data_IF_543556926213
#
_entry.id   IF_543556926213
#
_cell.length_a   1.000
_cell.length_b   1.000
_cell.length_c   1.000
_cell.angle_alpha   90.00
_cell.angle_beta   90.00
_cell.angle_gamma   90.00
#
_symmetry.space_group_name_H-M   'P 1'
#
loop_
_entity.id
_entity.type
_entity.pdbx_description
1 polymer ?
#
# COMPACT_ATOMS: atom_id res chain seq x y z
N UNK A 1 23.53 3.97 -16.90
CA UNK A 1 23.96 2.41 -15.71
C UNK A 1 22.69 1.67 -16.10
N UNK A 2 23.61 0.26 -15.55
CA UNK A 2 22.80 -0.70 -15.77
C UNK A 2 21.62 -0.82 -14.62
N UNK A 3 20.76 -1.32 -14.59
CA UNK A 3 19.32 -1.59 -13.73
C UNK A 3 19.87 -2.25 -12.28
N UNK A 4 21.01 -3.08 -12.16
CA UNK A 4 21.77 -3.47 -11.12
C UNK A 4 22.62 -2.65 -10.83
N UNK A 5 23.46 -1.58 -11.30
CA UNK A 5 24.25 -0.45 -10.44
C UNK A 5 22.95 0.46 -10.45
N UNK A 6 22.02 0.94 -10.81
CA UNK A 6 21.02 1.51 -10.33
C UNK A 6 20.36 1.21 -9.06
N UNK A 7 20.03 0.07 -9.04
CA UNK A 7 19.02 -1.13 -7.78
C UNK A 7 20.54 -0.93 -6.78
N UNK A 8 21.92 -1.20 -7.18
CA UNK A 8 22.88 -1.29 -5.75
C UNK A 8 22.78 0.44 -5.58
N UNK A 9 22.94 1.34 -6.15
CA UNK A 9 23.01 2.69 -5.37
C UNK A 9 21.34 2.96 -4.53
N UNK A 10 20.11 2.01 -5.03
CA UNK A 10 18.80 2.79 -3.99
C UNK A 10 19.10 1.88 -2.71
N UNK A 11 19.30 0.70 -3.40
CA UNK A 11 19.37 -0.42 -1.66
C UNK A 11 20.63 0.11 -0.89
N UNK A 12 21.49 0.79 -0.89
CA UNK A 12 22.67 1.41 -0.35
C UNK A 12 21.90 2.64 0.43
N UNK A 13 21.34 3.07 -0.01
CA UNK A 13 20.32 4.55 1.04
C UNK A 13 19.31 3.60 2.00
N UNK A 14 19.73 4.14 3.11
CA UNK A 14 18.72 3.41 4.47
C UNK A 14 17.69 4.32 4.09
N UNK A 15 16.01 3.75 3.62
CA UNK A 15 14.74 4.47 3.72
C UNK A 15 14.13 3.67 4.60
N UNK A 16 14.35 3.11 5.56
CA UNK A 16 13.28 2.26 6.58
C UNK A 16 12.20 3.48 7.02
N UNK A 17 10.68 3.18 6.83
CA UNK A 17 9.96 3.76 6.86
C UNK A 17 9.31 4.49 8.34
N UNK A 18 10.53 4.27 9.63
CA UNK A 18 10.80 4.96 10.66
C UNK A 18 11.45 6.15 10.38
N UNK A 19 12.58 6.45 9.42
CA UNK A 19 12.96 7.65 9.16
C UNK A 19 12.67 8.41 7.97
N UNK A 20 13.13 9.21 7.74
CA UNK A 20 13.29 10.31 6.53
C UNK A 20 13.44 9.38 5.21
N UNK A 21 12.76 9.62 4.44
CA UNK A 21 12.93 9.07 2.93
C UNK A 21 13.78 10.38 1.95
N UNK A 22 14.14 11.42 2.83
CA UNK A 22 14.35 12.55 2.57
C UNK A 22 16.31 12.90 1.05
N UNK A 23 16.77 11.57 2.10
CA UNK A 23 18.16 10.80 1.12
C UNK A 23 17.91 10.10 -0.22
N UNK A 24 16.61 8.89 -0.18
CA UNK A 24 16.97 8.89 -1.63
C UNK A 24 15.51 9.55 -2.72
N UNK A 25 15.29 10.85 -1.94
CA UNK A 25 14.33 11.77 -2.88
C UNK A 25 15.10 12.68 -3.82
N UNK A 26 15.99 13.45 -2.66
CA UNK A 26 17.34 13.61 -3.29
C UNK A 26 17.90 13.24 -4.29
N UNK A 27 18.25 11.58 -4.07
CA UNK A 27 19.15 10.86 -5.40
C UNK A 27 18.04 10.92 -6.33
N UNK A 28 17.05 10.45 -6.08
CA UNK A 28 15.92 10.19 -7.56
C UNK A 28 15.84 11.70 -8.12
N UNK A 29 15.47 12.70 -7.42
CA UNK A 29 15.54 14.25 -8.28
C UNK A 29 16.57 14.34 -8.91
N UNK A 30 17.81 14.41 -8.41
CA UNK A 30 19.03 14.51 -9.33
C UNK A 30 19.19 13.58 -10.12
N UNK A 31 18.90 12.38 -10.65
CA UNK A 31 18.58 11.64 -11.79
C UNK A 31 18.07 11.93 -12.52
N UNK A 32 16.18 12.42 -12.40
CA UNK A 32 15.72 12.44 -13.40
C UNK A 32 15.78 14.07 -13.71
N UNK A 33 16.25 14.96 -13.23
CA UNK A 33 16.60 16.30 -13.49
C UNK A 33 17.98 16.33 -14.64
N UNK A 34 18.89 15.25 -14.56
CA UNK A 34 19.96 15.36 -15.30
C UNK A 34 19.67 14.71 -16.55
N UNK A 35 18.35 13.90 -16.83
CA UNK A 35 17.58 13.41 -17.85
C UNK A 35 16.37 14.45 -18.40
N UNK A 36 16.52 15.75 -17.76
CA UNK A 36 15.82 16.96 -18.18
C UNK A 36 14.11 16.82 -17.66
N UNK A 37 13.90 16.12 -16.87
CA UNK A 37 12.88 15.77 -16.60
C UNK A 37 12.19 17.44 -15.37
N UNK A 38 11.44 17.67 -15.36
CA UNK A 38 11.26 18.29 -13.72
C UNK A 38 10.68 17.94 -12.63
N UNK A 39 11.54 17.45 -11.66
CA UNK A 39 10.91 17.44 -10.59
C UNK A 39 10.08 18.54 -9.32
N UNK A 40 9.13 17.95 -8.65
CA UNK A 40 8.28 18.59 -7.90
C UNK A 40 7.83 17.71 -6.45
N UNK A 41 8.23 18.41 -5.32
CA UNK A 41 8.14 17.52 -4.11
C UNK A 41 7.51 18.22 -3.65
N UNK A 42 6.37 17.18 -2.81
CA UNK A 42 5.47 17.40 -1.65
C UNK A 42 5.95 16.58 -0.29
N UNK A 43 6.56 17.37 0.75
CA UNK A 43 6.90 17.02 1.99
C UNK A 43 5.84 17.08 2.60
N UNK A 44 5.74 16.36 3.84
CA UNK A 44 4.78 16.32 4.91
C UNK A 44 5.42 15.70 6.24
N UNK A 45 4.73 15.81 7.09
CA UNK A 45 5.29 15.68 8.70
C UNK A 45 4.37 13.91 8.97
N UNK A 46 5.14 13.16 9.11
CA UNK A 46 4.13 11.59 10.18
C UNK A 46 3.83 12.21 11.50
N UNK A 47 3.29 11.23 12.04
CA UNK A 47 2.91 11.47 13.36
C UNK A 47 3.70 11.51 14.49
N UNK A 48 4.96 11.40 14.26
CA UNK A 48 6.20 11.71 14.80
C UNK A 48 7.35 13.00 14.80
N UNK A 49 6.98 13.68 13.84
CA UNK A 49 7.09 14.75 13.43
C UNK A 49 8.33 14.40 12.76
N UNK A 50 8.40 13.47 11.78
CA UNK A 50 9.63 12.87 10.53
C UNK A 50 9.23 13.33 9.25
N UNK A 51 10.05 14.19 9.02
CA UNK A 51 10.09 15.11 7.57
C UNK A 51 10.03 13.47 6.51
N UNK A 52 8.60 13.58 5.90
CA UNK A 52 8.24 12.99 4.84
C UNK A 52 8.34 13.50 2.97
N UNK A 53 8.76 12.97 2.16
CA UNK A 53 8.59 13.81 0.67
C UNK A 53 8.39 12.41 -0.25
N UNK A 54 6.96 13.08 -1.10
CA UNK A 54 6.64 12.05 -1.93
C UNK A 54 7.40 13.14 -3.36
N UNK A 55 7.87 12.58 -4.45
CA UNK A 55 8.03 13.10 -5.56
C UNK A 55 7.48 12.79 -7.06
N UNK A 56 7.02 13.65 -7.65
CA UNK A 56 6.83 13.88 -8.91
C UNK A 56 7.51 13.70 -9.99
N UNK A 57 8.09 13.34 -10.62
CA UNK A 57 9.04 13.32 -11.93
C UNK A 57 8.12 13.81 -13.65
N UNK A 58 7.69 14.30 -14.21
CA UNK A 58 7.23 14.64 -15.28
C UNK A 58 8.33 15.27 -16.68
N UNK A 59 7.83 14.41 -17.75
CA UNK A 59 8.38 14.60 -18.54
C UNK A 59 7.18 14.77 -19.74
N UNK A 60 7.75 16.09 -20.84
CA UNK A 60 6.53 15.85 -22.04
C UNK A 60 5.50 17.33 -21.65
N UNK A 61 5.41 17.66 -20.39
CA UNK A 61 4.61 18.85 -20.49
C UNK A 61 5.07 19.75 -19.02
N UNK A 62 5.22 21.18 -19.37
CA UNK A 62 5.66 22.30 -18.71
C UNK A 62 4.32 22.97 -17.93
N UNK A 63 3.09 22.34 -18.12
CA UNK A 63 1.77 22.38 -17.01
C UNK A 63 1.96 22.55 -15.48
N UNK A 64 1.37 23.69 -14.83
CA UNK A 64 1.43 23.47 -13.40
C UNK A 64 0.45 22.54 -13.16
N UNK A 65 -0.46 22.23 -13.20
CA UNK A 65 -1.33 20.85 -13.08
C UNK A 65 -1.04 19.65 -13.95
N UNK A 66 -0.34 18.71 -12.98
CA UNK A 66 -0.07 17.66 -14.02
C UNK A 66 -0.80 16.45 -14.14
N UNK A 67 -0.88 16.91 -15.53
CA UNK A 67 -2.16 15.22 -16.02
C UNK A 67 -0.85 14.96 -17.17
N UNK A 68 -1.16 13.57 -17.27
CA UNK A 68 0.00 12.19 -17.68
C UNK A 68 -0.85 11.55 -18.43
N UNK A 69 -0.28 10.77 -19.55
CA UNK A 69 -1.09 9.22 -20.08
C UNK A 69 -0.33 8.52 -18.96
N UNK A 70 0.20 8.06 -18.83
CA UNK A 70 1.26 7.08 -18.34
C UNK A 70 2.11 7.78 -16.45
N UNK A 71 1.93 6.74 -15.61
CA UNK A 71 2.60 6.94 -14.31
C UNK A 71 2.75 6.06 -13.99
N UNK A 72 4.27 5.98 -14.15
CA UNK A 72 5.18 4.48 -13.28
C UNK A 72 5.23 5.41 -11.76
N UNK A 73 4.61 4.29 -10.71
CA UNK A 73 5.03 4.41 -9.05
C UNK A 73 5.81 3.57 -8.28
N UNK A 74 6.38 4.08 -7.23
CA UNK A 74 7.09 3.23 -6.60
C UNK A 74 7.28 3.91 -5.31
N UNK A 75 7.14 3.19 -4.03
CA UNK A 75 7.67 3.39 -2.87
C UNK A 75 9.16 3.34 -2.55
N UNK A 76 9.53 4.38 -2.17
CA UNK A 76 10.49 4.49 -1.63
C UNK A 76 11.38 4.53 -0.22
N UNK A 77 9.97 4.06 0.88
CA UNK A 77 10.29 3.17 2.17
C UNK A 77 10.32 1.75 1.88
N UNK A 78 11.25 1.19 3.13
CA UNK A 78 11.00 -0.23 3.50
C UNK A 78 10.48 -0.38 5.09
N UNK A 79 10.31 -1.51 4.86
CA UNK A 79 10.59 -2.11 6.18
C UNK A 79 11.86 -2.41 7.08
N UNK A 80 11.90 -2.35 8.52
CA UNK A 80 12.97 -2.47 8.77
C UNK A 80 13.73 -4.10 8.90
N UNK A 81 14.96 -3.82 9.38
CA UNK A 81 15.57 -5.08 8.47
C UNK A 81 16.73 -5.65 10.36
N UNK A 82 16.86 -7.08 10.26
CA UNK A 82 17.24 -7.28 11.29
C UNK A 82 18.72 -7.18 11.10
N UNK A 83 19.28 -6.27 12.26
CA UNK A 83 21.28 -5.79 12.50
C UNK A 83 22.15 -7.06 12.40
N UNK A 84 21.09 -8.56 13.12
CA UNK A 84 22.08 -9.59 12.18
C UNK A 84 22.38 -9.47 10.38
N UNK A 85 21.65 -8.85 9.80
CA UNK A 85 21.44 -8.97 8.71
C UNK A 85 22.73 -8.43 7.76
N UNK A 86 24.33 -8.04 8.25
CA UNK A 86 24.87 -6.99 7.74
C UNK A 86 25.15 -6.25 6.73
N UNK A 87 24.44 -6.92 5.56
CA UNK A 87 24.41 -6.86 4.25
C UNK A 87 23.49 -6.16 3.41
N UNK A 88 22.29 -5.99 4.31
CA UNK A 88 21.23 -5.26 3.83
C UNK A 88 20.51 -4.70 3.21
N UNK A 89 21.88 -3.12 3.41
CA UNK A 89 21.85 -2.46 2.57
C UNK A 89 23.40 -2.08 1.86
N UNK A 90 23.31 -3.39 1.34
CA UNK A 90 24.54 -3.47 0.52
C UNK A 90 24.24 -4.97 -1.09
N UNK A 91 23.76 -4.23 -1.83
CA UNK A 91 22.92 -5.40 -3.20
C UNK A 91 24.39 -6.46 -3.22
N UNK A 92 23.97 -7.31 -2.98
CA UNK A 92 25.05 -9.01 -3.44
C UNK A 92 24.21 -9.60 -4.05
N UNK A 93 25.30 -10.07 -4.99
CA UNK A 93 24.48 -10.98 -6.17
C UNK A 93 25.13 -12.70 -5.85
N UNK A 94 24.03 -13.72 -5.83
CA UNK A 94 23.89 -14.99 -5.60
C UNK A 94 22.93 -15.43 -6.52
N UNK A 95 23.29 -16.95 -7.41
CA UNK A 95 22.48 -17.47 -7.88
C UNK A 95 21.55 -16.77 -8.93
N UNK A 96 21.99 -16.05 -9.60
CA UNK A 96 20.82 -14.99 -10.50
C UNK A 96 19.65 -14.26 -9.52
N UNK A 97 20.17 -13.80 -8.49
CA UNK A 97 19.23 -13.27 -7.60
C UNK A 97 20.05 -12.05 -6.39
N UNK A 98 19.70 -10.88 -6.76
CA UNK A 98 20.38 -9.84 -6.14
C UNK A 98 19.42 -9.45 -4.82
N UNK A 99 20.36 -9.86 -4.01
CA UNK A 99 19.92 -9.80 -2.57
C UNK A 99 20.32 -8.19 -1.57
N UNK A 100 19.21 -7.76 -0.94
CA UNK A 100 19.16 -6.22 -0.45
C UNK A 100 17.76 -5.85 0.19
N UNK A 101 18.02 -5.12 1.25
CA UNK A 101 16.88 -4.52 1.60
C UNK A 101 16.19 -3.59 0.55
N UNK A 102 14.63 -4.14 0.24
CA UNK A 102 14.18 -3.15 -0.62
C UNK A 102 14.09 -3.40 -2.21
N UNK A 103 15.33 -4.44 -2.62
CA UNK A 103 15.61 -5.23 -3.90
C UNK A 103 14.35 -5.65 -4.49
N UNK A 104 13.35 -6.15 -3.40
CA UNK A 104 12.44 -7.00 -4.05
C UNK A 104 11.21 -5.68 -3.79
N UNK A 105 10.96 -5.22 -2.89
CA UNK A 105 9.64 -4.33 -1.99
C UNK A 105 10.60 -2.92 -1.60
N UNK A 106 10.26 -1.94 -2.79
CA UNK A 106 9.76 -1.99 -4.30
C UNK A 106 11.07 -1.04 -4.96
N UNK A 107 12.19 -0.82 -4.95
CA UNK A 107 13.75 -0.08 -5.09
C UNK A 107 14.03 -1.28 -6.17
N UNK A 108 13.46 -2.37 -6.96
CA UNK A 108 14.32 -3.05 -7.56
C UNK A 108 12.62 -2.36 -8.70
N UNK A 109 11.71 -1.99 -8.60
CA UNK A 109 10.69 -1.91 -9.80
C UNK A 109 10.98 -0.06 -9.93
N UNK A 110 11.49 0.81 -8.80
CA UNK A 110 11.92 1.91 -9.28
C UNK A 110 13.43 1.81 -10.54
N UNK A 111 14.46 1.28 -10.03
CA UNK A 111 15.75 0.88 -10.49
C UNK A 111 15.30 0.99 -12.23
N UNK A 112 14.63 -0.28 -12.32
CA UNK A 112 13.56 -0.66 -13.34
C UNK A 112 13.04 0.27 -14.50
N UNK A 113 12.49 1.38 -13.68
CA UNK A 113 11.61 2.55 -14.04
C UNK A 113 12.68 3.90 -14.44
N UNK A 114 13.60 4.00 -13.64
CA UNK A 114 14.53 4.67 -14.01
C UNK A 114 15.45 4.48 -15.23
N UNK A 115 15.67 2.86 -15.63
CA UNK A 115 16.31 2.51 -16.51
C UNK A 115 15.70 2.38 -17.69
N UNK A 116 14.18 2.37 -17.80
CA UNK A 116 13.50 2.52 -18.65
C UNK A 116 13.27 3.57 -19.40
N UNK A 117 13.75 5.00 -18.43
CA UNK A 117 13.16 6.20 -18.79
C UNK A 117 14.79 6.78 -19.43
N UNK A 118 15.88 6.39 -18.94
CA UNK A 118 16.84 6.90 -19.85
C UNK A 118 17.52 5.57 -21.34
N UNK A 119 16.24 5.35 -21.38
CA UNK A 119 16.12 4.92 -23.06
C UNK A 119 15.41 5.71 -23.83
N UNK A 120 15.01 6.87 -23.15
CA UNK A 120 13.20 7.54 -23.80
C UNK A 120 14.67 9.16 -24.30
N UNK A 121 14.32 8.81 -25.57
CA UNK A 121 14.50 10.50 -26.11
C UNK A 121 13.19 11.26 -26.31
N UNK A 122 13.76 12.27 -25.36
CA UNK A 122 12.19 13.05 -24.46
C UNK A 122 11.77 14.05 -25.82
N UNK A 123 12.97 14.38 -26.61
CA UNK A 123 11.88 14.77 -28.16
C UNK A 123 10.87 14.20 -28.72
N UNK A 124 10.43 12.70 -28.26
CA UNK A 124 9.75 12.35 -28.97
C UNK A 124 8.27 11.81 -28.51
N UNK A 125 8.70 12.26 -27.25
CA UNK A 125 7.26 12.17 -26.49
C UNK A 125 6.19 12.57 -27.11
N UNK A 126 4.88 12.25 -27.56
CA UNK A 126 3.57 12.93 -27.82
C UNK A 126 3.11 12.97 -26.55
N UNK A 127 2.92 12.31 -25.58
CA UNK A 127 2.06 12.74 -24.25
C UNK A 127 3.00 12.48 -22.72
N UNK A 128 2.78 13.56 -21.92
CA UNK A 128 3.17 12.99 -20.71
C UNK A 128 3.62 11.78 -20.30
N UNK A 129 4.82 12.02 -19.74
CA UNK A 129 5.27 10.36 -18.39
C UNK A 129 5.38 11.23 -17.41
N UNK A 130 5.08 10.00 -15.96
CA UNK A 130 5.38 10.53 -15.13
C UNK A 130 5.96 9.28 -14.26
N UNK A 131 7.21 9.91 -13.40
CA UNK A 131 7.30 9.20 -12.39
C UNK A 131 7.41 9.39 -11.16
N UNK A 132 6.36 8.68 -9.89
CA UNK A 132 5.66 9.33 -8.95
C UNK A 132 6.44 7.97 -7.73
N UNK A 133 7.32 8.95 -6.79
CA UNK A 133 8.01 8.82 -5.41
C UNK A 133 7.54 8.78 -4.38
N UNK A 134 7.07 8.01 -3.83
CA UNK A 134 6.05 7.84 -2.32
C UNK A 134 6.57 7.38 -1.07
N UNK A 135 6.46 7.83 -0.57
CA UNK A 135 6.67 7.75 1.37
C UNK A 135 6.08 6.68 2.08
N UNK A 136 6.17 5.74 3.36
CA UNK A 136 5.05 5.16 4.03
C UNK A 136 3.92 4.50 3.50
N UNK A 137 4.42 3.93 2.40
CA UNK A 137 3.47 2.74 1.50
C UNK A 137 3.55 1.85 3.04
N UNK A 138 5.05 1.41 3.61
CA UNK A 138 4.75 -0.01 4.44
C UNK A 138 4.13 0.39 6.02
N UNK A 139 3.96 1.56 5.98
CA UNK A 139 2.97 2.20 6.90
C UNK A 139 1.41 2.70 7.11
N UNK A 140 1.16 2.27 6.13
CA UNK A 140 -0.59 2.44 5.62
C UNK A 140 -0.25 3.48 4.16
N UNK A 141 0.28 3.49 3.17
CA UNK A 141 -0.05 4.25 1.94
C UNK A 141 0.04 5.67 2.06
N UNK A 142 0.74 6.59 2.98
CA UNK A 142 0.43 7.72 3.56
C UNK A 142 1.07 8.62 2.88
N UNK A 143 2.09 8.63 1.85
CA UNK A 143 2.10 9.62 1.07
C UNK A 143 1.54 9.19 -0.25
N UNK A 144 0.95 8.13 -0.78
CA UNK A 144 0.40 8.05 -1.27
C UNK A 144 -1.30 8.77 -1.58
N UNK A 145 -1.40 8.70 -0.28
CA UNK A 145 -3.08 9.15 0.52
C UNK A 145 -3.01 10.80 0.18
N UNK A 146 -1.86 11.66 0.89
CA UNK A 146 -1.20 12.62 0.67
C UNK A 146 -1.06 12.91 -0.72
N UNK A 147 -0.85 12.27 -1.30
CA UNK A 147 -0.83 12.96 -3.04
C UNK A 147 -2.15 12.93 -3.76
N UNK A 148 -3.24 12.02 -3.21
CA UNK A 148 -4.45 11.23 -3.68
C UNK A 148 -5.19 12.93 -3.37
N UNK A 149 -5.49 13.21 -2.12
CA UNK A 149 -6.12 14.26 -1.23
C UNK A 149 -5.34 15.69 -1.76
N UNK A 150 -4.49 15.69 -2.25
CA UNK A 150 -3.88 17.15 -2.76
C UNK A 150 -3.82 17.03 -4.46
N UNK A 151 -4.53 16.42 -5.15
CA UNK A 151 -5.07 15.56 -6.06
C UNK A 151 -3.88 16.36 -6.93
N UNK A 152 -2.85 16.04 -6.83
CA UNK A 152 -0.92 16.05 -7.02
C UNK A 152 -0.74 16.10 -8.42
N UNK A 153 -1.62 15.12 -9.29
CA UNK A 153 -1.48 14.75 -10.90
C UNK A 153 -3.20 14.05 -10.73
N UNK A 154 -3.09 13.73 -12.38
CA UNK A 154 -3.97 13.02 -12.96
C UNK A 154 -3.06 12.32 -13.71
N UNK A 155 -3.53 10.75 -13.79
CA UNK A 155 -2.86 10.15 -14.49
C UNK A 155 -3.89 9.26 -15.35
N UNK A 156 -4.27 8.76 -17.08
CA UNK A 156 -4.95 7.67 -17.46
C UNK A 156 -4.29 6.20 -17.42
N UNK A 157 -3.43 6.15 -17.09
CA UNK A 157 -3.00 4.74 -16.63
C UNK A 157 -1.53 5.14 -15.82
N UNK A 158 -1.68 3.97 -14.74
CA UNK A 158 -1.01 3.68 -13.65
C UNK A 158 -0.47 2.93 -13.60
N UNK A 159 0.97 2.16 -13.41
CA UNK A 159 1.65 0.96 -13.20
C UNK A 159 1.93 1.20 -11.93
N UNK A 160 1.81 0.54 -11.14
CA UNK A 160 1.96 0.72 -9.42
C UNK A 160 2.85 -0.84 -8.90
N UNK A 161 4.16 -0.54 -8.75
CA UNK A 161 5.72 -1.25 -8.85
C UNK A 161 5.51 -2.28 -7.04
N UNK A 162 5.47 -2.99 -7.62
CA UNK A 162 4.81 -4.24 -6.25
C UNK A 162 5.17 -5.83 -6.91
N UNK A 163 6.17 -6.40 -5.93
CA UNK A 163 6.64 -8.27 -6.31
C UNK A 163 5.63 -8.61 -6.78
N UNK A 164 5.30 -8.50 -7.83
CA UNK A 164 3.76 -9.64 -8.78
C UNK A 164 4.16 -10.93 -9.59
N UNK A 165 5.79 -11.02 -9.30
CA UNK A 165 7.07 -11.97 -10.43
C UNK A 165 6.14 -11.66 -12.09
N UNK A 166 6.40 -10.59 -12.24
CA UNK A 166 5.92 -10.01 -13.92
C UNK A 166 4.50 -10.55 -13.74
N UNK A 167 3.77 -10.92 -13.56
CA UNK A 167 2.06 -10.67 -13.15
C UNK A 167 1.42 -9.66 -13.42
N UNK A 168 0.81 -8.87 -14.53
CA UNK A 168 -0.24 -8.38 -14.32
C UNK A 168 -0.87 -8.26 -12.92
N UNK A 169 -1.46 -7.45 -12.64
CA UNK A 169 -2.80 -7.49 -11.43
C UNK A 169 -3.32 -6.10 -11.59
N UNK A 170 -4.84 -6.61 -11.85
CA UNK A 170 -6.03 -5.55 -12.46
C UNK A 170 -6.68 -5.36 -11.23
N UNK A 171 -6.81 -5.99 -9.89
CA UNK A 171 -7.78 -5.41 -9.57
C UNK A 171 -7.41 -6.21 -7.89
N UNK A 172 -7.47 -5.41 -6.85
CA UNK A 172 -6.89 -5.18 -5.44
C UNK A 172 -8.35 -5.10 -4.71
N UNK A 173 -8.32 -6.04 -3.25
CA UNK A 173 -8.99 -5.37 -2.50
C UNK A 173 -8.35 -4.24 -1.64
N UNK A 174 -9.22 -3.73 -0.63
CA UNK A 174 -9.31 -2.55 -0.08
C UNK A 174 -8.74 -2.93 1.56
N UNK A 175 -7.93 -1.92 1.82
CA UNK A 175 -7.18 -2.29 3.09
C UNK A 175 -7.81 -1.22 4.41
N UNK A 176 -8.53 -1.83 5.13
CA UNK A 176 -8.89 -1.28 6.14
C UNK A 176 -8.92 -1.18 8.08
N UNK A 177 -8.73 -0.02 8.85
CA UNK A 177 -8.26 -0.26 10.34
C UNK A 177 -8.68 0.46 10.69
N UNK A 178 -9.88 -0.17 12.15
CA UNK A 178 -10.25 0.52 12.89
C UNK A 178 -9.63 0.17 14.70
N UNK A 179 -9.87 1.00 15.53
CA UNK A 179 -9.72 0.58 16.96
C UNK A 179 -10.83 1.00 17.93
N UNK A 180 -11.27 0.58 17.83
CA UNK A 180 -12.40 -0.12 19.28
C UNK A 180 -12.37 -0.30 20.72
N UNK A 181 -13.19 1.15 21.27
CA UNK A 181 -12.67 1.04 22.86
C UNK A 181 -13.93 0.81 23.32
N UNK A 182 -13.93 0.35 24.24
CA UNK A 182 -14.99 0.10 25.39
C UNK A 182 -14.71 0.61 26.68
N UNK A 183 -15.53 1.61 27.28
CA UNK A 183 -15.63 1.81 28.56
C UNK A 183 -16.40 1.33 29.55
N UNK A 184 -16.43 0.72 31.18
CA UNK A 184 -16.74 0.36 31.61
C UNK A 184 -16.39 0.69 32.84
N UNK A 185 -16.85 0.77 34.23
CA UNK A 185 -16.97 0.97 35.26
C UNK A 185 -16.25 -0.07 36.30
N UNK A 186 -15.00 0.44 36.73
CA UNK A 186 -14.13 -0.67 37.77
C UNK A 186 -14.85 -0.80 39.26
N UNK A 187 -14.54 -1.82 39.87
CA UNK A 187 -14.96 -2.37 41.17
C UNK A 187 -14.31 -3.54 41.41
N UNK A 188 -14.74 -3.96 42.76
CA UNK A 188 -13.53 -4.93 42.87
C UNK A 188 -14.74 -5.99 42.47
N UNK A 189 -13.95 -7.16 41.99
CA UNK A 189 -14.98 -8.47 41.49
C UNK A 189 -15.82 -9.48 42.31
N UNK A 190 -15.65 -8.84 43.72
CA UNK A 190 -16.47 -9.99 44.87
C UNK A 190 -18.16 -8.81 44.38
N UNK A 191 -17.84 -7.93 44.04
CA UNK A 191 -19.04 -6.79 43.99
C UNK A 191 -19.57 -6.94 42.63
N UNK A 192 -20.29 -7.55 41.68
CA UNK A 192 -20.14 -7.12 40.33
C UNK A 192 -21.39 -5.94 40.40
N UNK A 193 -22.59 -5.90 41.26
CA UNK A 193 -23.13 -5.06 40.83
C UNK A 193 -22.45 -3.18 40.91
N UNK A 194 -20.96 -3.12 41.43
CA UNK A 194 -20.78 -2.30 41.50
C UNK A 194 -19.77 -1.31 40.55
N UNK A 195 -19.74 -2.21 39.75
CA UNK A 195 -18.48 -2.32 38.65
C UNK A 195 -19.90 -2.47 37.13
N UNK A 196 -18.84 -1.96 35.85
CA UNK A 196 -19.39 -2.11 34.65
C UNK A 196 -18.36 -3.41 33.75
N UNK A 197 -18.62 -4.14 33.52
CA UNK A 197 -16.94 -5.17 32.64
C UNK A 197 -17.04 -4.94 31.15
N UNK A 198 -15.89 -3.77 30.86
CA UNK A 198 -15.62 -3.62 29.76
C UNK A 198 -15.36 -4.78 28.71
N UNK A 199 -14.38 -5.36 29.49
CA UNK A 199 -14.45 -6.89 28.68
C UNK A 199 -15.61 -7.83 28.10
N UNK A 200 -16.62 -8.07 29.36
CA UNK A 200 -18.05 -8.67 28.46
C UNK A 200 -18.30 -7.57 27.55
N UNK A 201 -18.76 -6.31 27.71
CA UNK A 201 -19.32 -5.22 26.86
C UNK A 201 -18.55 -5.70 25.33
N UNK A 202 -17.18 -5.67 25.78
CA UNK A 202 -16.18 -6.24 24.49
C UNK A 202 -16.47 -7.62 23.86
N UNK A 203 -16.75 -8.73 24.38
CA UNK A 203 -16.79 -9.94 23.74
C UNK A 203 -18.14 -10.13 22.95
N UNK A 204 -19.38 -9.12 23.71
CA UNK A 204 -20.83 -9.50 23.27
C UNK A 204 -20.17 -8.59 21.81
N UNK A 205 -19.59 -7.77 21.58
CA UNK A 205 -19.71 -6.78 20.19
C UNK A 205 -18.79 -7.49 19.19
N UNK A 206 -17.82 -8.28 20.32
CA UNK A 206 -17.09 -9.17 19.05
C UNK A 206 -17.45 -10.11 18.72
N UNK A 207 -18.56 -11.00 19.33
CA UNK A 207 -19.82 -11.87 18.90
C UNK A 207 -20.14 -11.58 17.85
N UNK A 208 -20.81 -10.29 17.72
CA UNK A 208 -21.79 -9.50 16.72
C UNK A 208 -21.12 -9.53 15.56
N UNK A 209 -19.54 -9.24 15.65
CA UNK A 209 -18.76 -8.75 14.63
C UNK A 209 -18.53 -10.01 13.95
N UNK A 210 -18.55 -11.22 14.28
CA UNK A 210 -17.79 -12.59 14.26
C UNK A 210 -19.44 -12.82 13.19
N UNK A 211 -20.84 -12.66 13.75
CA UNK A 211 -21.89 -12.61 12.81
C UNK A 211 -21.77 -11.94 11.68
N UNK A 212 -21.02 -11.08 11.59
CA UNK A 212 -20.96 -10.30 10.08
C UNK A 212 -20.22 -10.51 9.61
N UNK A 213 -18.68 -10.89 9.90
CA UNK A 213 -17.68 -11.59 9.01
C UNK A 213 -18.22 -12.61 8.55
N UNK A 214 -19.03 -13.66 8.83
CA UNK A 214 -20.12 -15.09 8.70
C UNK A 214 -20.60 -14.21 7.19
N UNK A 215 -21.90 -13.64 7.55
CA UNK A 215 -22.65 -12.66 6.38
C UNK A 215 -21.77 -11.80 5.19
N UNK A 216 -21.04 -11.70 5.77
CA UNK A 216 -19.65 -10.98 4.37
C UNK A 216 -19.53 -12.26 3.59
N UNK A 217 -19.14 -13.29 3.63
CA UNK A 217 -19.00 -14.58 2.87
C UNK A 217 -20.41 -14.52 1.56
N UNK A 218 -21.29 -14.11 1.71
CA UNK A 218 -22.31 -14.78 0.57
C UNK A 218 -21.98 -13.50 -0.60
N UNK A 219 -21.42 -12.28 -0.19
CA UNK A 219 -20.84 -11.65 -1.43
C UNK A 219 -19.38 -12.27 -1.88
N UNK A 220 -19.44 -12.50 -3.40
CA UNK A 220 -18.36 -13.99 -3.92
C UNK A 220 -17.95 -13.02 -5.24
N UNK A 221 -16.83 -13.01 -5.07
CA UNK A 221 -16.01 -12.36 -6.16
C UNK A 221 -14.84 -13.73 -6.06
N UNK A 222 -14.99 -14.43 -7.38
CA UNK A 222 -14.37 -15.29 -8.00
C UNK A 222 -12.41 -15.37 -8.07
N UNK A 223 -12.54 -14.02 -8.27
CA UNK A 223 -11.22 -13.50 -8.99
C UNK A 223 -10.09 -13.78 -7.85
N UNK A 224 -10.78 -13.43 -6.50
CA UNK A 224 -9.96 -13.08 -5.49
C UNK A 224 -9.91 -14.76 -4.60
N UNK A 225 -8.36 -14.70 -3.68
CA UNK A 225 -9.17 -15.84 -2.97
C UNK A 225 -7.99 -14.78 -1.19
N UNK A 226 -9.28 -14.91 -0.23
CA UNK A 226 -10.48 -15.52 -0.57
C UNK A 226 -11.83 -14.74 -1.13
N UNK A 227 -12.30 -15.28 -1.95
CA UNK A 227 -13.32 -15.05 -2.84
C UNK A 227 -14.28 -13.55 -1.90
N UNK A 228 -13.98 -13.23 -0.85
CA UNK A 228 -15.07 -12.31 0.23
C UNK A 228 -14.39 -11.41 1.10
N UNK A 229 -15.17 -10.37 1.24
CA UNK A 229 -14.84 -8.97 2.40
C UNK A 229 -13.64 -9.99 3.24
N UNK A 230 -12.88 -9.76 3.73
CA UNK A 230 -12.18 -10.35 5.09
C UNK A 230 -12.21 -9.39 6.15
N UNK A 231 -12.82 -10.00 7.59
CA UNK A 231 -12.99 -9.57 8.82
C UNK A 231 -11.98 -10.27 9.90
N UNK A 232 -11.45 -8.99 10.30
CA UNK A 232 -10.56 -9.82 11.37
C UNK A 232 -10.31 -9.07 12.96
N UNK A 233 -10.66 -9.59 13.83
CA UNK A 233 -10.33 -9.01 14.96
C UNK A 233 -8.92 -9.37 15.59
N UNK A 234 -7.73 -8.52 15.70
CA UNK A 234 -6.26 -9.33 15.45
C UNK A 234 -5.51 -8.69 16.92
N UNK A 235 -6.19 -8.15 17.42
CA UNK A 235 -5.44 -7.90 18.83
C UNK A 235 -6.20 -7.08 19.79
N UNK A 236 -6.82 -7.56 21.33
CA UNK A 236 -7.81 -7.54 21.86
C UNK A 236 -6.68 -7.38 23.21
N UNK A 237 -7.26 -6.27 24.20
CA UNK A 237 -6.51 -6.12 25.56
C UNK A 237 -7.47 -5.48 25.87
N UNK A 238 -7.37 -5.58 27.72
CA UNK A 238 -8.06 -5.08 28.35
C UNK A 238 -8.34 -5.66 30.00
N UNK A 239 -8.84 -4.58 31.09
CA UNK A 239 -8.08 -5.01 32.67
C UNK A 239 -6.95 -4.58 32.79
N UNK A 240 -7.21 -4.74 33.72
CA UNK A 240 -5.66 -4.51 35.01
C UNK A 240 -5.34 -5.78 36.04
N UNK A 241 -6.07 -5.75 36.39
CA UNK A 241 -5.74 -6.68 37.29
C UNK A 241 -7.41 -7.80 37.64
N UNK A 242 -6.75 -9.10 37.54
CA UNK A 242 -7.77 -10.57 37.84
C UNK A 242 -8.90 -10.00 38.82
N UNK A 243 -8.53 -9.36 40.19
CA UNK A 243 -9.70 -9.22 41.18
C UNK A 243 -10.27 -7.97 40.92
N UNK A 244 -10.31 -7.21 39.49
CA UNK A 244 -10.87 -5.76 39.86
C UNK A 244 -11.68 -5.75 38.25
N UNK A 245 -13.23 -5.32 38.33
CA UNK A 245 -14.18 -5.50 37.34
C UNK A 245 -13.30 -4.73 35.70
N UNK A 246 -13.03 -5.35 34.79
CA UNK A 246 -12.03 -4.39 33.54
C UNK A 246 -12.84 -2.84 33.51
N UNK A 247 -12.08 -1.75 33.43
CA UNK A 247 -12.81 -0.37 33.56
C UNK A 247 -12.76 -0.04 31.37
N UNK A 248 -11.63 -0.53 30.91
CA UNK A 248 -11.56 -0.27 29.66
C UNK A 248 -10.89 -2.00 28.85
N UNK A 249 -11.12 -1.78 27.82
CA UNK A 249 -11.05 -2.90 26.66
C UNK A 249 -10.81 -2.66 25.25
N UNK A 250 -10.19 -2.37 24.91
CA UNK A 250 -10.01 -2.29 23.52
C UNK A 250 -9.44 -3.51 22.38
N UNK A 251 -9.97 -2.96 21.02
CA UNK A 251 -9.31 -3.97 20.21
C UNK A 251 -9.29 -4.01 18.72
N UNK A 252 -8.43 -4.06 17.83
CA UNK A 252 -8.25 -3.82 16.43
C UNK A 252 -8.78 -4.45 15.53
N UNK A 253 -9.63 -3.50 14.39
CA UNK A 253 -10.43 -4.07 13.41
C UNK A 253 -10.06 -4.27 11.93
N UNK A 254 -9.30 -5.43 11.53
CA UNK A 254 -9.04 -5.04 9.70
C UNK A 254 -10.05 -5.43 8.92
N UNK A 255 -10.24 -4.78 8.08
CA UNK A 255 -11.14 -6.06 7.14
C UNK A 255 -10.48 -5.57 5.84
N UNK A 256 -10.50 -6.04 4.45
CA UNK A 256 -10.39 -6.04 3.12
C UNK A 256 -11.56 -5.97 2.15
N UNK A 257 -12.35 -4.80 1.66
CA UNK A 257 -13.58 -5.11 1.41
C UNK A 257 -12.91 -5.16 -0.09
N UNK A 258 -13.85 -6.03 -0.90
CA UNK A 258 -14.12 -6.40 -2.25
C UNK A 258 -14.27 -5.09 -3.37
N UNK A 259 -13.33 -5.22 -4.23
CA UNK A 259 -13.70 -4.01 -5.71
C UNK A 259 -15.07 -4.05 -5.43
N UNK A 260 -15.89 -2.51 -5.55
CA UNK A 260 -17.04 -2.26 -5.72
C UNK A 260 -17.77 -2.09 -4.57
N UNK A 261 -16.99 -2.92 -3.16
CA UNK A 261 -17.93 -2.97 -2.27
C UNK A 261 -16.99 -1.20 -1.40
N UNK A 262 -17.84 -0.45 -1.03
CA UNK A 262 -17.95 0.85 -0.51
C UNK A 262 -16.96 0.39 1.38
N UNK A 263 -15.72 0.96 1.40
CA UNK A 263 -14.71 0.61 2.41
C UNK A 263 -15.54 0.96 4.04
N UNK A 264 -16.16 1.96 3.57
CA UNK A 264 -17.10 2.48 4.71
C UNK A 264 -18.60 1.64 4.87
N UNK A 265 -19.12 0.23 4.25
CA UNK A 265 -20.15 -0.07 4.24
C UNK A 265 -20.16 -0.96 5.57
N UNK A 266 -18.45 -1.48 6.08
CA UNK A 266 -18.52 -2.44 6.72
C UNK A 266 -19.16 -1.46 8.51
N UNK A 267 -18.18 -0.30 7.95
CA UNK A 267 -18.14 0.76 9.32
C UNK A 267 -19.84 0.84 9.86
N UNK A 268 -20.70 1.00 8.58
CA UNK A 268 -22.21 0.84 9.07
C UNK A 268 -22.60 -0.13 9.83
N UNK A 269 -22.63 -1.12 9.49
CA UNK A 269 -22.77 -2.36 9.98
C UNK A 269 -22.01 -2.38 11.76
N UNK A 270 -21.27 -2.11 11.98
CA UNK A 270 -20.26 -2.19 13.51
C UNK A 270 -21.04 -0.89 13.94
N UNK A 271 -21.19 0.05 13.65
CA UNK A 271 -22.31 1.45 14.10
C UNK A 271 -23.53 0.80 14.66
N UNK A 272 -23.89 0.33 14.07
CA UNK A 272 -25.29 -0.72 13.84
C UNK A 272 -25.05 -1.38 15.42
N UNK A 273 -24.08 -2.47 14.73
CA UNK A 273 -24.09 -3.17 15.98
C UNK A 273 -23.76 -2.64 17.45
N UNK A 274 -23.06 -1.32 17.37
CA UNK A 274 -22.85 -0.75 18.32
C UNK A 274 -24.03 -0.11 19.37
N UNK A 275 -25.27 0.55 18.39
CA UNK A 275 -25.95 1.15 18.59
C UNK A 275 -27.40 0.14 19.20
N UNK A 276 -27.18 -1.17 18.69
CA UNK A 276 -28.13 -2.08 19.75
C UNK A 276 -27.46 -2.55 20.59
N UNK A 277 -26.52 -2.54 20.71
CA UNK A 277 -25.89 -2.94 22.27
C UNK A 277 -26.05 -1.73 23.70
N UNK A 278 -26.16 -0.67 22.69
CA UNK A 278 -26.46 0.46 23.02
C UNK A 278 -27.51 0.50 24.34
N UNK A 279 -28.38 0.37 23.50
CA UNK A 279 -30.07 -0.06 23.59
C UNK A 279 -30.45 -0.60 24.45
N UNK A 280 -29.75 -1.94 24.39
CA UNK A 280 -30.10 -3.15 25.76
C UNK A 280 -29.17 -2.87 27.03
N UNK A 281 -28.25 -2.26 27.15
CA UNK A 281 -27.02 -1.94 27.99
C UNK A 281 -26.80 -0.42 28.59
N UNK A 282 -27.67 0.55 29.22
CA UNK A 282 -27.01 1.86 29.19
C UNK A 282 -25.91 1.69 29.99
N UNK A 283 -25.13 1.21 30.21
CA UNK A 283 -23.62 0.91 30.94
C UNK A 283 -22.48 1.16 29.32
N UNK A 284 -23.06 0.68 28.67
CA UNK A 284 -22.51 0.39 27.11
C UNK A 284 -21.98 1.69 26.63
N UNK A 285 -20.84 1.84 27.04
CA UNK A 285 -19.77 3.04 26.35
C UNK A 285 -18.55 2.58 25.45
N UNK A 286 -18.97 3.04 24.00
CA UNK A 286 -18.11 2.20 23.10
C UNK A 286 -17.93 3.56 22.41
N UNK A 287 -16.34 3.96 21.76
CA UNK A 287 -15.91 4.45 20.30
C UNK A 287 -15.16 3.96 19.98
N UNK A 288 -15.22 4.33 18.28
CA UNK A 288 -14.57 3.65 16.98
C UNK A 288 -13.98 4.64 16.68
N UNK A 289 -13.09 4.66 16.58
CA UNK A 289 -11.59 5.65 15.23
C UNK A 289 -11.65 5.22 14.64
N UNK A 290 -11.31 5.35 13.21
CA UNK A 290 -11.36 4.91 11.95
C UNK A 290 -9.80 4.75 12.09
N UNK A 291 -8.89 4.48 11.22
CA UNK A 291 -7.47 4.35 11.25
C UNK A 291 -7.00 4.78 10.04
N UNK A 292 -7.57 3.73 8.81
CA UNK A 292 -7.52 3.60 7.80
C UNK A 292 -9.06 3.43 7.09
N UNK A 293 -9.19 3.74 5.70
CA UNK A 293 -10.37 3.19 5.10
C UNK A 293 -10.14 3.30 3.14
N UNK A 294 -9.72 2.46 3.32
CA UNK A 294 -8.90 2.19 1.60
C UNK A 294 -9.89 1.20 0.38
N UNK A 295 -10.78 1.87 -0.09
CA UNK A 295 -11.34 1.01 -1.23
C UNK A 295 -10.41 0.29 -2.07
N UNK A 296 -11.02 -0.86 -2.32
CA UNK A 296 -10.10 -1.54 -3.54
C UNK A 296 -10.90 -1.45 -5.19
N UNK A 297 -9.90 -1.59 -5.66
CA UNK A 297 -9.35 -1.48 -7.25
C UNK A 297 -9.59 -2.16 -8.01
N UNK A 298 -10.12 -1.73 -9.26
CA UNK A 298 -10.71 -2.92 -10.32
C UNK A 298 -10.08 -1.92 -11.52
N UNK A 299 -9.35 -2.08 -12.08
CA UNK A 299 -9.21 -2.05 -13.72
C UNK A 299 -9.95 -3.16 -14.90
N UNK A 300 -10.48 -2.51 -15.99
CA UNK A 300 -11.39 -3.37 -16.16
C UNK A 300 -10.61 -4.42 -17.07
N UNK A 301 -10.85 -5.49 -17.64
CA UNK A 301 -10.23 -6.61 -18.25
C UNK A 301 -9.53 -6.21 -19.73
N UNK A 302 -10.56 -5.26 -20.75
CA UNK A 302 -10.66 -4.54 -21.69
C UNK A 302 -9.44 -3.06 -21.62
N UNK A 303 -9.04 -2.26 -20.39
CA UNK A 303 -8.15 -1.68 -20.74
C UNK A 303 -7.10 -1.80 -21.42
N UNK A 304 -6.80 -0.70 -22.05
CA UNK A 304 -5.57 -1.09 -22.81
C UNK A 304 -4.40 -1.18 -22.36
N UNK A 305 -3.74 -0.91 -21.20
CA UNK A 305 -2.68 -1.00 -20.27
C UNK A 305 -3.03 -2.33 -19.95
N UNK A 306 -4.05 -3.17 -19.33
CA UNK A 306 -3.59 -4.73 -19.20
C UNK A 306 -3.69 -5.28 -20.22
N UNK A 307 -4.49 -5.46 -21.30
CA UNK A 307 -3.96 -5.62 -22.67
C UNK A 307 -3.04 -6.17 -22.78
N UNK A 308 -1.90 -4.32 -22.97
CA UNK A 308 -0.25 -4.45 -23.10
C UNK A 308 0.19 -5.31 -22.14
N UNK A 309 0.03 -5.09 -20.80
CA UNK A 309 1.08 -6.03 -20.01
C UNK A 309 0.30 -7.55 -20.04
N UNK A 310 -0.79 -8.04 -20.04
CA UNK A 310 -1.09 -9.49 -20.96
C UNK A 310 -0.13 -9.88 -22.35
N UNK A 311 -0.03 -8.85 -23.15
CA UNK A 311 0.53 -9.47 -24.26
C UNK A 311 1.78 -9.40 -24.27
N UNK A 312 2.57 -7.93 -23.55
CA UNK A 312 4.27 -8.42 -23.30
C UNK A 312 4.53 -9.37 -22.22
N UNK A 313 3.97 -10.05 -21.35
CA UNK A 313 4.14 -10.86 -20.20
C UNK A 313 3.71 -12.60 -20.52
N UNK A 314 3.02 -12.12 -21.75
CA UNK A 314 2.61 -13.51 -21.89
C UNK A 314 2.05 -14.63 -21.10
N UNK A 315 1.17 -13.39 -20.06
CA UNK A 315 0.14 -13.94 -18.54
C UNK A 315 -1.18 -13.11 -18.44
N UNK A 316 -1.77 -14.16 -17.71
CA UNK A 316 -3.45 -13.46 -17.69
C UNK A 316 -3.28 -12.58 -16.56
N UNK A 317 -4.27 -11.30 -16.50
CA UNK A 317 -4.17 -10.52 -15.20
C UNK A 317 -4.71 -11.27 -14.16
N UNK A 318 -4.28 -10.94 -12.85
CA UNK A 318 -4.71 -11.88 -11.67
C UNK A 318 -5.27 -10.67 -10.61
N UNK A 319 -5.22 -10.96 -9.96
CA UNK A 319 -5.76 -9.81 -8.39
C UNK A 319 -4.95 -10.25 -6.85
N UNK A 320 -4.91 -9.16 -6.56
CA UNK A 320 -4.19 -9.32 -5.11
C UNK A 320 -4.72 -8.89 -3.76
N UNK A 321 -4.34 -9.59 -2.86
CA UNK A 321 -4.89 -8.99 -1.50
C UNK A 321 -4.62 -8.35 -0.82
N UNK A 322 -3.36 -8.44 -0.79
CA UNK A 322 -2.48 -7.27 0.10
C UNK A 322 -2.97 -5.68 -0.71
N UNK A 323 -2.43 -4.75 0.57
CA UNK A 323 -1.94 -3.35 0.58
C UNK A 323 -0.84 -2.71 -0.97
N UNK A 324 -1.81 -1.87 -1.45
CA UNK A 324 -0.53 -0.84 -2.39
C UNK A 324 -1.06 0.41 -2.74
N UNK A 325 -0.18 1.39 -3.13
CA UNK A 325 -1.36 2.37 -3.77
C UNK A 325 -2.20 2.47 -4.90
N UNK A 326 -2.11 1.43 -5.13
CA UNK A 326 -3.30 1.47 -6.79
C UNK A 326 -4.10 1.81 -6.30
N UNK A 327 -5.30 2.09 -5.05
CA UNK A 327 -6.41 2.57 -5.02
C UNK A 327 -6.01 4.06 -4.60
N UNK A 328 -5.20 4.84 -4.53
CA UNK A 328 -4.60 6.12 -4.86
C UNK A 328 -4.70 6.62 -6.14
N UNK A 329 -3.82 5.96 -6.51
CA UNK A 329 -4.06 6.08 -8.19
C UNK A 329 -5.36 5.87 -8.92
N UNK A 330 -5.83 4.83 -8.59
CA UNK A 330 -7.48 5.27 -9.29
C UNK A 330 -8.04 6.25 -9.05
N UNK A 331 -8.03 6.97 -7.64
CA UNK A 331 -8.55 7.52 -6.94
C UNK A 331 -8.34 9.12 -7.78
N UNK A 332 -6.94 9.18 -8.11
CA UNK A 332 -6.52 10.20 -9.03
C UNK A 332 -6.96 10.09 -10.56
N UNK A 333 -7.92 9.15 -10.95
CA UNK A 333 -8.44 9.20 -12.09
C UNK A 333 -7.41 7.98 -13.29
N UNK A 334 -6.83 7.05 -12.51
CA UNK A 334 -5.73 6.14 -13.56
C UNK A 334 -6.80 5.18 -13.51
N UNK A 335 -6.42 4.31 -14.57
CA UNK A 335 -6.29 2.93 -14.45
C UNK A 335 -5.84 2.17 -14.10
N UNK A 336 -5.37 1.72 -13.21
CA UNK A 336 -4.29 1.50 -12.11
C UNK A 336 -3.93 -0.16 -12.75
N UNK A 337 -2.60 -1.18 -12.63
CA UNK A 337 -2.12 -2.35 -12.42
C UNK A 337 -1.09 -2.22 -12.00
N UNK A 338 -1.39 -2.95 -10.96
CA UNK A 338 0.05 -3.28 -9.94
C UNK A 338 1.02 -4.79 -10.57
N UNK A 339 1.84 -4.13 -10.63
CA UNK A 339 3.23 -4.80 -11.44
C UNK A 339 4.36 -4.25 -11.27
N UNK A 340 5.41 -5.71 -11.34
CA UNK A 340 6.79 -5.64 -10.92
C UNK A 340 7.55 -6.47 -11.01
N UNK A 341 8.80 -7.02 -10.50
CA UNK A 341 9.89 -8.05 -10.46
C UNK A 341 10.20 -8.46 -9.26
N UNK A 342 10.17 -9.52 -8.80
CA UNK A 342 9.93 -10.43 -7.39
C UNK A 342 9.18 -10.85 -6.87
N UNK A 343 8.66 -11.67 -5.93
CA UNK A 343 7.79 -12.16 -5.23
C UNK A 343 7.84 -12.00 -4.02
N UNK A 344 6.11 -11.19 -3.77
CA UNK A 344 5.79 -10.69 -2.00
C UNK A 344 5.69 -12.11 -1.14
N UNK A 345 6.08 -13.12 -1.50
CA UNK A 345 6.72 -14.17 -0.72
C UNK A 345 8.01 -13.64 0.65
N UNK A 346 9.01 -13.31 -0.49
CA UNK A 346 10.31 -12.78 -0.06
C UNK A 346 10.36 -11.57 0.81
N UNK A 347 9.82 -10.60 0.12
CA UNK A 347 9.67 -9.67 0.68
C UNK A 347 9.24 -9.59 2.14
N UNK A 348 9.83 -8.41 2.99
CA UNK A 348 9.92 -8.49 4.25
C UNK A 348 10.74 -9.64 5.56
N UNK A 349 11.58 -10.20 4.52
CA UNK A 349 12.61 -10.84 5.23
C UNK A 349 13.67 -10.42 5.22
N UNK A 350 14.74 -11.39 6.14
CA UNK A 350 15.83 -11.35 6.43
C UNK A 350 16.59 -12.26 4.96
N UNK A 351 17.46 -11.64 4.04
CA UNK A 351 17.72 -11.71 2.89
C UNK A 351 16.45 -11.74 1.56
N UNK A 352 15.75 -11.32 1.53
CA UNK A 352 15.11 -10.21 0.78
C UNK A 352 15.71 -10.04 -0.76
N UNK A 353 15.54 -10.62 -2.06
CA UNK A 353 16.19 -10.26 -3.27
C UNK A 353 14.71 -10.33 -4.21
N UNK A 354 15.79 -10.22 -5.38
CA UNK A 354 14.98 -10.10 -6.49
C UNK A 354 15.81 -10.78 -7.69
N UNK A 355 14.89 -11.77 -8.19
CA UNK A 355 15.28 -12.43 -9.62
C UNK A 355 16.45 -11.26 -10.59
N UNK A 356 17.35 -11.63 -11.36
CA UNK A 356 17.51 -10.43 -11.98
C UNK A 356 17.67 -10.66 -13.45
N UNK A 357 16.81 -11.92 -13.93
CA UNK A 357 16.07 -12.04 -15.03
C UNK A 357 14.94 -10.88 -15.07
N UNK A 358 13.95 -11.21 -13.99
CA UNK A 358 12.65 -10.66 -13.95
C UNK A 358 13.03 -8.79 -13.47
N UNK A 359 14.09 -8.86 -13.19
CA UNK A 359 14.81 -7.18 -13.06
C UNK A 359 14.86 -7.06 -14.15
N UNK A 360 15.65 -7.02 -15.37
CA UNK A 360 15.86 -6.78 -16.78
C UNK A 360 14.71 -6.77 -17.27
N UNK A 361 13.86 -8.07 -17.52
CA UNK A 361 13.00 -7.87 -18.01
C UNK A 361 11.73 -7.07 -17.95
N UNK A 362 12.21 -6.84 -16.30
CA UNK A 362 10.72 -5.06 -16.20
C UNK A 362 11.20 -4.18 -16.67
N UNK A 363 12.63 -3.87 -17.09
CA UNK A 363 12.96 -2.67 -17.67
C UNK A 363 11.89 -3.14 -19.35
N UNK A 364 12.41 -3.41 -20.07
CA UNK A 364 11.75 -3.92 -21.27
C UNK A 364 10.54 -3.81 -21.30
N UNK A 365 9.82 -4.56 -20.21
CA UNK A 365 7.97 -4.32 -20.41
C UNK A 365 8.05 -2.71 -19.77
N UNK A 366 8.40 -2.15 -19.13
CA UNK A 366 8.29 -0.70 -18.68
C UNK A 366 8.73 0.21 -20.08
N UNK A 367 9.72 -0.13 -20.73
CA UNK A 367 10.10 0.54 -22.02
C UNK A 367 8.89 0.57 -23.09
N UNK A 368 8.28 -0.51 -23.64
CA UNK A 368 7.27 -1.29 -24.15
C UNK A 368 5.75 -0.10 -23.88
N UNK A 369 5.38 -0.17 -22.13
CA UNK A 369 4.42 0.41 -22.06
C UNK A 369 4.95 1.87 -22.31
N UNK A 370 6.01 2.33 -21.99
CA UNK A 370 5.85 3.90 -22.49
C UNK A 370 6.33 4.13 -23.98
N UNK A 371 6.77 3.23 -24.85
CA UNK A 371 7.11 3.26 -26.15
C UNK A 371 4.78 3.42 -26.72
N UNK A 372 4.57 2.44 -26.22
CA UNK A 372 2.68 2.45 -26.35
C UNK A 372 2.18 3.51 -26.13
N UNK A 373 1.94 4.08 -25.06
CA UNK A 373 1.55 5.19 -24.65
C UNK A 373 1.64 6.23 -24.60
N UNK A 374 3.07 6.28 -24.53
CA UNK A 374 3.68 8.04 -24.73
C UNK A 374 4.56 8.32 -25.84
N UNK A 375 5.06 7.11 -26.65
CA UNK A 375 5.81 7.82 -28.06
C UNK A 375 4.86 7.78 -29.30
#
# INVERSE_FOLDING_TARGET
MTVEETLAELVSIDSVSKRSNAEIIKYLAARTEALGWRAKTFPYRDERGIEKVNMIAVAGTDAEKIEVELALVGHTDTVPFDAAWTDALRLTERDEKLYGRGACDTKGFIAAALTAIERIDLRKLRRPLALVFTADEEVGCLGAKELADAHALSARYSIVGEPTSLQPMRAGKGYCLAEIILRGREGHSAYPALGASAIFRAARLVRRIEIIAEELKAEQLAAFEPPYTTLNVGIIQGGTAKNIIAGECRFTLEWRPLPGQAAAYLLDLIRAAIEDEKSRDADFDCSLEVIRLDNGMETAKDSALVRLLEEVTAREAGTISFGTEAPQMAEMGAEAVVFGPGNIRVAHRTNEFVPLEELRECVEILSRAIERFCL
#
